data_IF_057672285998
#
_entry.id   IF_057672285998
#
_cell.length_a   1.000
_cell.length_b   1.000
_cell.length_c   1.000
_cell.angle_alpha   90.00
_cell.angle_beta   90.00
_cell.angle_gamma   90.00
#
_symmetry.space_group_name_H-M   'P 1'
#
loop_
_entity.id
_entity.type
_entity.pdbx_description
1 polymer ?
#
# COMPACT_ATOMS: atom_id res chain seq x y z
N UNK A 1 -7.40 -12.46 13.89
CA UNK A 1 -7.37 -12.24 12.31
C UNK A 1 -5.74 -11.86 12.31
N UNK A 2 -6.23 -12.45 10.99
CA UNK A 2 -4.53 -12.11 10.03
C UNK A 2 -4.51 -10.50 8.85
N UNK A 3 -3.56 -9.67 9.94
CA UNK A 3 -3.19 -8.57 9.02
C UNK A 3 -2.82 -8.95 7.94
N UNK A 4 -3.32 -8.21 6.91
CA UNK A 4 -2.68 -8.09 5.37
C UNK A 4 -2.52 -6.28 4.94
N UNK A 5 -1.32 -6.23 4.40
CA UNK A 5 -0.44 -5.09 4.42
C UNK A 5 -0.63 -4.95 2.88
N UNK A 6 -0.29 -4.15 2.15
CA UNK A 6 -0.04 -3.82 1.00
C UNK A 6 1.06 -3.11 1.01
N UNK A 7 2.22 -3.24 -0.04
CA UNK A 7 3.32 -2.69 0.46
C UNK A 7 3.53 -2.56 -1.36
N UNK A 8 3.99 -0.85 -1.58
CA UNK A 8 4.51 -0.43 -2.69
C UNK A 8 5.75 0.24 -2.26
N UNK A 9 6.33 -0.66 -2.25
CA UNK A 9 8.39 -0.33 -2.10
C UNK A 9 8.91 1.01 -2.69
N UNK A 10 8.51 1.18 -4.44
CA UNK A 10 8.95 2.13 -4.97
C UNK A 10 8.50 3.19 -5.24
N UNK A 11 9.17 4.22 -5.27
CA UNK A 11 8.70 5.78 -5.79
C UNK A 11 8.25 5.57 -7.32
N UNK A 12 7.14 5.26 -7.75
CA UNK A 12 6.71 4.85 -8.82
C UNK A 12 5.38 5.34 -8.99
N UNK A 13 5.04 7.16 -8.77
CA UNK A 13 3.70 7.60 -8.71
C UNK A 13 2.73 7.65 -9.72
N UNK A 14 2.72 7.04 -10.98
CA UNK A 14 1.51 6.51 -11.75
C UNK A 14 1.03 4.84 -11.24
N UNK A 15 2.13 4.01 -11.19
CA UNK A 15 2.08 3.04 -10.42
C UNK A 15 1.55 2.82 -9.60
N UNK A 16 1.83 3.50 -8.28
CA UNK A 16 1.23 3.82 -6.96
C UNK A 16 -0.47 4.13 -7.02
N UNK A 17 -0.53 5.20 -7.90
CA UNK A 17 -1.97 5.99 -8.17
C UNK A 17 -2.97 5.02 -9.03
N UNK A 18 -2.69 4.44 -9.79
CA UNK A 18 -3.21 2.83 -10.30
C UNK A 18 -3.58 1.95 -9.51
N UNK A 19 -2.47 1.44 -8.44
CA UNK A 19 -3.30 0.63 -7.39
C UNK A 19 -4.00 1.29 -6.16
N UNK A 20 -4.01 2.48 -6.12
CA UNK A 20 -4.07 3.10 -4.27
C UNK A 20 -6.20 3.25 -5.35
N UNK A 21 -6.30 3.90 -6.24
CA UNK A 21 -7.32 3.96 -6.87
C UNK A 21 -8.11 3.09 -7.10
N UNK A 22 -7.52 1.86 -7.85
CA UNK A 22 -7.95 0.77 -7.51
C UNK A 22 -8.87 0.11 -6.62
N UNK A 23 -8.08 0.27 -5.10
CA UNK A 23 -8.26 -0.15 -4.27
C UNK A 23 -9.87 0.88 -3.95
N UNK A 24 -9.49 1.82 -3.53
CA UNK A 24 -9.99 3.12 -3.12
C UNK A 24 -11.64 3.35 -3.68
N UNK A 25 -11.85 3.00 -4.93
CA UNK A 25 -12.78 2.94 -5.77
C UNK A 25 -13.69 2.27 -6.30
N UNK A 26 -12.87 0.59 -6.40
CA UNK A 26 -13.85 -0.59 -7.09
C UNK A 26 -13.62 -1.18 -5.74
N UNK A 27 -12.39 -2.14 -4.88
CA UNK A 27 -12.44 -3.00 -4.15
C UNK A 27 -13.06 -2.34 -2.63
N UNK A 28 -12.99 -1.48 -2.55
CA UNK A 28 -13.51 -0.76 -0.84
C UNK A 28 -15.29 -0.80 -1.10
N UNK A 29 -16.11 -0.74 -2.22
CA UNK A 29 -17.25 -1.18 -2.39
C UNK A 29 -17.57 -2.34 -2.95
N UNK A 30 -16.79 -3.25 -3.22
CA UNK A 30 -17.07 -4.32 -3.60
C UNK A 30 -17.00 -5.25 -1.83
N UNK A 31 -16.24 -4.92 -0.79
CA UNK A 31 -15.61 -5.59 0.00
C UNK A 31 -16.76 -4.90 1.51
N UNK A 32 -17.33 -5.99 2.02
CA UNK A 32 -18.05 -5.47 3.17
C UNK A 32 -17.43 -4.77 4.43
N UNK A 33 -18.09 -4.20 4.95
CA UNK A 33 -17.13 -3.10 6.03
C UNK A 33 -16.21 -3.74 7.03
N UNK A 34 -15.95 -4.65 6.80
CA UNK A 34 -14.89 -5.25 8.39
C UNK A 34 -13.56 -4.85 8.31
N UNK A 35 -13.10 -3.98 7.33
CA UNK A 35 -11.68 -3.30 7.78
C UNK A 35 -11.15 -2.51 6.31
N UNK A 36 -10.55 -1.27 6.50
CA UNK A 36 -10.15 -0.42 5.52
C UNK A 36 -8.87 -1.06 4.97
N UNK A 37 -8.33 -1.12 3.53
CA UNK A 37 -7.36 -1.87 3.31
C UNK A 37 -5.91 -0.94 3.62
N UNK A 38 -4.97 -1.94 3.96
CA UNK A 38 -3.70 -1.14 4.75
C UNK A 38 -2.71 -1.33 4.03
N UNK A 39 -2.17 -0.21 3.63
CA UNK A 39 -0.70 0.14 2.44
C UNK A 39 0.12 1.51 3.36
N UNK A 40 1.24 0.48 2.76
CA UNK A 40 2.57 0.87 3.24
C UNK A 40 3.14 1.50 1.82
N UNK A 41 3.27 2.81 1.73
CA UNK A 41 3.79 3.27 -0.06
C UNK A 41 5.20 4.47 0.16
N UNK A 42 5.86 4.20 -0.63
CA UNK A 42 7.12 4.84 -0.87
C UNK A 42 6.58 5.74 -1.75
N UNK A 43 6.39 7.34 -1.14
CA UNK A 43 5.62 8.68 -2.06
C UNK A 43 6.22 9.57 -1.40
N UNK A 44 6.76 10.68 -2.31
CA UNK A 44 7.38 12.24 -2.08
C UNK A 44 5.70 13.04 -1.75
N UNK A 45 4.72 12.63 -1.66
CA UNK A 45 3.33 13.60 -1.88
C UNK A 45 2.72 13.14 -0.83
N UNK A 46 2.69 14.78 -0.19
CA UNK A 46 2.28 15.30 1.51
C UNK A 46 0.48 14.90 1.42
N UNK A 47 -0.38 14.94 -0.08
CA UNK A 47 -1.40 14.65 0.16
C UNK A 47 -2.05 13.36 -0.47
N UNK A 48 -1.16 12.34 -0.51
CA UNK A 48 -1.76 11.21 -1.04
C UNK A 48 -2.43 10.46 0.23
N UNK A 49 -2.46 10.71 1.16
CA UNK A 49 -3.27 10.15 2.61
C UNK A 49 -4.55 10.65 2.26
N UNK A 50 -4.88 12.23 1.70
CA UNK A 50 -5.69 12.72 1.71
C UNK A 50 -7.48 12.38 0.56
N UNK A 51 -6.03 11.95 -0.39
CA UNK A 51 -6.81 11.33 -1.77
C UNK A 51 -7.40 10.15 -1.87
N UNK A 52 -7.09 9.20 -0.53
CA UNK A 52 -7.85 7.80 -0.70
C UNK A 52 -8.22 7.87 0.71
N UNK A 53 -9.20 7.98 1.35
CA UNK A 53 -10.43 8.04 2.36
C UNK A 53 -10.52 6.86 2.74
N UNK A 54 -10.79 5.87 1.61
CA UNK A 54 -11.02 4.63 2.15
C UNK A 54 -10.34 3.83 2.36
N UNK A 55 -8.97 4.49 1.94
CA UNK A 55 -7.51 3.23 3.06
C UNK A 55 -6.91 3.62 3.75
N UNK A 56 -6.04 2.72 4.49
CA UNK A 56 -5.33 3.26 5.85
C UNK A 56 -3.70 3.08 4.89
N UNK A 57 -3.44 4.38 4.89
CA UNK A 57 -1.86 4.80 4.21
C UNK A 57 -0.76 5.38 5.28
N UNK A 58 0.16 4.02 5.37
CA UNK A 58 1.49 4.58 5.89
C UNK A 58 2.76 5.22 5.44
N UNK A 59 2.90 6.76 4.77
CA UNK A 59 4.08 6.79 3.91
C UNK A 59 5.09 6.77 4.20
N UNK A 60 6.41 6.37 2.89
CA UNK A 60 7.59 6.34 3.98
C UNK A 60 8.41 7.31 2.74
N UNK A 61 9.49 8.42 3.19
CA UNK A 61 10.17 8.78 2.17
C UNK A 61 11.00 7.83 1.41
N UNK A 62 11.80 6.98 1.58
CA UNK A 62 12.44 5.63 0.39
C UNK A 62 12.20 4.63 0.87
N UNK A 63 12.55 3.25 -0.20
CA UNK A 63 12.67 2.14 0.11
C UNK A 63 13.42 1.57 1.44
N UNK A 64 14.30 2.13 2.03
CA UNK A 64 14.87 1.16 3.42
C UNK A 64 13.86 1.89 4.22
N UNK A 65 13.60 3.22 4.63
CA UNK A 65 12.18 2.97 5.23
C UNK A 65 11.11 2.07 5.70
N UNK A 66 10.88 2.13 4.71
CA UNK A 66 9.75 1.28 4.18
C UNK A 66 9.91 -0.06 4.64
N UNK A 67 11.14 -0.61 4.07
CA UNK A 67 11.65 -1.91 4.53
C UNK A 67 12.24 -2.21 6.02
N UNK A 68 12.90 -1.26 6.53
CA UNK A 68 12.68 -1.19 8.17
C UNK A 68 11.28 -1.25 8.93
N UNK A 69 10.46 -0.58 8.83
CA UNK A 69 8.93 -0.42 8.98
C UNK A 69 8.63 -2.05 9.41
N UNK A 70 8.62 -2.68 7.95
CA UNK A 70 7.95 -3.73 7.28
C UNK A 70 8.75 -5.12 8.29
N UNK A 71 10.04 -4.94 8.41
CA UNK A 71 10.81 -6.19 9.15
C UNK A 71 10.72 -5.62 10.93
N UNK A 72 9.96 -4.64 10.72
CA UNK A 72 9.57 -4.48 12.88
C UNK A 72 8.33 -4.66 13.06
N UNK A 73 7.28 -4.88 12.07
CA UNK A 73 6.35 -5.14 12.17
C UNK A 73 6.27 -6.29 11.97
N UNK A 74 6.77 -7.67 11.32
CA UNK A 74 7.19 -8.61 11.25
C UNK A 74 7.57 -9.41 12.55
N UNK A 75 8.61 -8.54 13.16
CA UNK A 75 8.59 -9.11 14.37
C UNK A 75 7.87 -8.76 15.41
N UNK A 76 7.49 -7.93 15.30
CA UNK A 76 6.22 -7.95 16.45
C UNK A 76 4.93 -8.83 16.47
N UNK A 77 4.20 -8.70 15.22
CA UNK A 77 3.65 -9.83 15.11
C UNK A 77 3.45 -10.62 13.67
N UNK A 78 4.08 -12.17 14.56
CA UNK A 78 4.23 -12.85 13.22
C UNK A 78 3.23 -13.00 11.85
N UNK A 79 2.09 -13.02 12.87
CA UNK A 79 0.65 -13.34 11.76
C UNK A 79 0.74 -12.43 10.70
N UNK A 80 0.70 -11.51 10.54
CA UNK A 80 1.02 -9.98 9.90
C UNK A 80 1.74 -10.96 8.51
N UNK A 81 0.63 -10.29 7.57
CA UNK A 81 1.33 -10.59 5.91
C UNK A 81 1.61 -9.44 5.16
N UNK A 82 2.53 -9.43 4.62
CA UNK A 82 2.70 -8.75 3.81
C UNK A 82 2.79 -8.63 2.10
N UNK A 83 1.96 -8.29 1.40
CA UNK A 83 1.77 -8.02 0.08
C UNK A 83 2.76 -7.47 -0.89
N UNK A 84 3.67 -7.81 -1.17
CA UNK A 84 4.88 -6.59 -1.94
C UNK A 84 4.12 -7.00 -3.78
N UNK A 85 3.83 -5.53 -3.72
CA UNK A 85 3.31 -5.72 -5.20
C UNK A 85 4.14 -4.88 -6.16
N UNK A 86 4.48 -5.66 -7.40
CA UNK A 86 5.57 -5.46 -8.18
C UNK A 86 5.32 -4.50 -9.42
N UNK A 87 6.10 -3.97 -10.27
CA UNK A 87 5.64 -3.24 -11.32
C UNK A 87 5.61 -3.57 -12.10
N UNK A 88 3.67 -3.05 -12.80
CA UNK A 88 3.45 -3.35 -13.96
C UNK A 88 3.97 -2.61 -15.32
N UNK A 89 4.99 -3.55 -15.85
CA UNK A 89 5.57 -3.32 -16.87
C UNK A 89 4.42 -3.22 -18.17
N UNK A 90 3.86 -2.59 -18.63
CA UNK A 90 3.00 -2.42 -20.15
C UNK A 90 4.23 -2.39 -21.18
N UNK A 91 4.10 -3.95 -21.40
CA UNK A 91 5.06 -3.50 -22.83
C UNK A 91 4.22 -3.07 -23.85
N UNK A 92 4.62 -1.60 -24.23
CA UNK A 92 3.55 -1.43 -25.17
C UNK A 92 4.41 -1.75 -26.26
N UNK A 93 3.64 -2.49 -27.10
CA UNK A 93 3.67 -3.20 -28.55
C UNK A 93 3.50 -2.66 -29.73
#
# INVERSE_FOLDING_TARGET
MTTLIHVLGSNLPHHNQTVLTFFNDVICQEMAPSSKPHFMVVSDDAQLVDAYPQLKIDVFANKQAIANSVIQRAKADRRTRFFFHGQFNALFG
#
